data_IF_285073125712
#
_entry.id   IF_285073125712
#
_cell.length_a   1.000
_cell.length_b   1.000
_cell.length_c   1.000
_cell.angle_alpha   90.00
_cell.angle_beta   90.00
_cell.angle_gamma   90.00
#
_symmetry.space_group_name_H-M   'P 1'
#
loop_
_entity.id
_entity.type
_entity.pdbx_description
1 polymer ?
#
# COMPACT_ATOMS: atom_id res chain seq x y z
N UNK A 1 -9.19 5.72 -17.71
CA UNK A 1 -9.61 7.31 -17.02
C UNK A 1 -9.75 8.67 -17.45
N UNK A 2 -9.11 8.83 -18.45
CA UNK A 2 -9.35 10.29 -19.57
C UNK A 2 -9.83 9.75 -20.12
N UNK A 3 -9.54 8.73 -21.37
CA UNK A 3 -10.19 8.20 -22.45
C UNK A 3 -11.51 8.34 -22.45
N UNK A 4 -12.02 7.98 -20.74
CA UNK A 4 -13.51 8.02 -20.78
C UNK A 4 -14.20 8.87 -20.12
N UNK A 5 -13.31 9.93 -20.25
CA UNK A 5 -13.79 11.28 -19.29
C UNK A 5 -13.90 11.23 -18.25
N UNK A 6 -13.81 10.41 -17.33
CA UNK A 6 -13.53 10.63 -16.09
C UNK A 6 -11.85 11.31 -15.28
N UNK A 7 -11.23 11.82 -16.32
CA UNK A 7 -10.36 12.19 -15.53
C UNK A 7 -10.25 13.94 -15.83
N UNK A 8 -9.79 14.21 -15.05
CA UNK A 8 -9.82 15.63 -14.66
C UNK A 8 -8.52 16.31 -13.67
N UNK A 9 -7.81 17.77 -14.59
CA UNK A 9 -6.07 18.18 -14.57
C UNK A 9 -5.62 17.48 -15.94
N UNK A 10 -4.69 18.13 -16.12
CA UNK A 10 -3.44 18.10 -17.65
C UNK A 10 -3.08 16.78 -17.56
N UNK A 11 -3.23 16.28 -18.88
CA UNK A 11 -3.38 15.16 -19.68
C UNK A 11 -1.76 14.28 -19.70
N UNK A 12 -0.75 15.56 -20.07
CA UNK A 12 0.53 14.97 -20.14
C UNK A 12 1.12 14.79 -18.46
N UNK A 13 0.50 15.17 -17.34
CA UNK A 13 1.03 14.49 -16.64
C UNK A 13 0.37 13.02 -15.82
N UNK A 14 -0.20 12.27 -16.72
CA UNK A 14 -0.78 10.82 -16.55
C UNK A 14 0.74 9.79 -17.00
N UNK A 15 0.44 9.50 -15.80
CA UNK A 15 2.02 8.56 -15.71
C UNK A 15 3.68 9.26 -14.55
N UNK A 16 2.99 10.40 -14.34
CA UNK A 16 3.97 11.00 -13.47
C UNK A 16 4.12 10.11 -11.94
N UNK A 17 5.12 10.24 -11.07
CA UNK A 17 5.61 9.99 -9.97
C UNK A 17 4.13 9.66 -8.98
N UNK A 18 3.66 11.05 -8.49
CA UNK A 18 2.41 11.59 -8.27
C UNK A 18 1.39 10.82 -8.47
N UNK A 19 1.25 11.14 -9.80
CA UNK A 19 -0.16 10.46 -10.12
C UNK A 19 -0.58 8.75 -10.37
N UNK A 20 0.73 8.28 -10.39
CA UNK A 20 0.82 6.64 -9.89
C UNK A 20 0.64 6.29 -8.81
N UNK A 21 1.28 7.39 -7.72
CA UNK A 21 1.01 6.75 -6.33
C UNK A 21 -0.41 7.61 -5.94
N UNK A 22 -1.23 8.07 -6.44
CA UNK A 22 -2.45 8.67 -6.64
C UNK A 22 -3.47 6.89 -7.05
N UNK A 23 -2.88 6.64 -8.07
CA UNK A 23 -3.89 5.91 -8.55
C UNK A 23 -4.02 4.09 -7.48
N UNK A 24 -2.56 3.98 -7.38
CA UNK A 24 -2.33 3.32 -6.52
C UNK A 24 -3.09 3.13 -4.75
N UNK A 25 -3.09 4.23 -4.68
CA UNK A 25 -3.55 4.92 -3.39
C UNK A 25 -5.07 4.26 -3.33
N UNK A 26 -5.53 5.14 -4.14
CA UNK A 26 -7.32 4.57 -4.42
C UNK A 26 -7.94 3.59 -5.14
N UNK A 27 -6.91 2.61 -5.30
CA UNK A 27 -6.84 0.99 -6.09
C UNK A 27 -7.01 0.54 -4.62
N UNK A 28 -5.81 0.44 -3.38
CA UNK A 28 -6.00 -0.29 -2.35
C UNK A 28 -6.80 -0.20 -1.15
N UNK A 29 -7.36 1.72 -1.54
CA UNK A 29 -9.03 1.82 -0.35
C UNK A 29 -10.02 1.46 -0.99
N UNK A 30 -10.22 1.10 -2.19
CA UNK A 30 -11.10 0.35 -3.24
C UNK A 30 -11.49 -0.74 -2.56
N UNK A 31 -10.10 -2.00 -2.59
CA UNK A 31 -10.39 -2.81 -2.29
C UNK A 31 -10.39 -3.16 -0.60
N UNK A 32 -9.72 -2.40 0.17
CA UNK A 32 -9.76 -2.44 1.35
C UNK A 32 -11.53 -1.67 1.89
N UNK A 33 -11.94 -1.25 1.13
CA UNK A 33 -13.42 -0.86 1.26
C UNK A 33 -14.43 -2.60 1.07
N UNK A 34 -14.09 -2.90 -0.41
CA UNK A 34 -14.44 -4.03 -0.69
C UNK A 34 -14.68 -5.05 0.21
N UNK A 35 -13.34 -5.36 0.79
CA UNK A 35 -13.39 -6.05 2.11
C UNK A 35 -13.88 -5.94 3.08
N UNK A 36 -14.11 -4.77 3.77
CA UNK A 36 -14.85 -4.44 4.65
C UNK A 36 -16.42 -4.51 4.76
N UNK A 37 -17.01 -4.08 3.12
CA UNK A 37 -18.04 -4.97 3.26
C UNK A 37 -18.44 -6.85 2.80
N UNK A 38 -17.75 -7.27 2.71
CA UNK A 38 -17.70 -8.58 2.62
C UNK A 38 -17.47 -8.90 4.71
N UNK A 39 -16.63 -8.30 5.42
CA UNK A 39 -16.13 -8.78 6.44
C UNK A 39 -17.51 -8.49 7.62
N UNK A 40 -17.86 -7.66 7.06
CA UNK A 40 -19.02 -6.97 8.09
C UNK A 40 -20.78 -7.07 7.26
N UNK A 41 -20.52 -7.64 6.31
CA UNK A 41 -22.22 -8.05 5.43
C UNK A 41 -22.74 -6.87 5.55
N UNK A 42 -22.36 -5.34 5.08
CA UNK A 42 -23.08 -4.01 5.00
C UNK A 42 -22.50 -3.18 3.79
N UNK A 43 -23.14 -2.60 3.16
CA UNK A 43 -22.87 -1.17 2.94
C UNK A 43 -22.39 -0.20 3.42
N UNK A 44 -22.66 -0.36 4.15
CA UNK A 44 -22.53 1.00 5.21
C UNK A 44 -21.53 0.84 6.03
N UNK A 45 -20.35 1.19 5.20
CA UNK A 45 -18.94 1.21 5.57
C UNK A 45 -18.71 1.76 6.91
N UNK A 46 -18.33 2.17 8.17
CA UNK A 46 -17.52 2.95 9.05
C UNK A 46 -15.72 3.30 8.86
N UNK A 47 -15.65 4.04 9.82
CA UNK A 47 -13.82 4.36 9.81
C UNK A 47 -13.38 2.80 10.21
N UNK A 48 -13.93 2.30 11.18
CA UNK A 48 -13.49 1.05 11.99
C UNK A 48 -13.17 -0.09 10.90
N UNK A 49 -14.24 -0.07 10.15
CA UNK A 49 -14.76 -1.51 9.20
C UNK A 49 -13.29 -1.17 8.04
N UNK A 50 -13.03 0.02 7.74
CA UNK A 50 -12.45 -0.02 6.63
C UNK A 50 -10.69 -0.05 7.40
N UNK A 51 -10.55 0.30 8.41
CA UNK A 51 -9.57 -0.44 9.20
C UNK A 51 -9.30 -1.66 8.66
N UNK A 52 -10.52 -2.86 9.18
CA UNK A 52 -10.66 -4.36 9.17
C UNK A 52 -10.46 -4.80 7.69
N UNK A 53 -11.01 -4.15 6.42
CA UNK A 53 -10.70 -4.20 4.91
C UNK A 53 -9.44 -3.88 5.11
N UNK A 54 -8.56 -3.37 5.38
CA UNK A 54 -6.78 -2.95 4.99
C UNK A 54 -6.14 -3.70 5.76
N UNK A 55 -6.50 -4.30 6.63
CA UNK A 55 -5.59 -5.73 7.82
C UNK A 55 -5.77 -6.55 6.90
N UNK A 56 -7.30 -6.95 6.25
CA UNK A 56 -7.11 -8.08 5.41
C UNK A 56 -6.91 -8.08 3.84
N UNK A 57 -5.96 -6.80 3.22
CA UNK A 57 -5.58 -6.56 2.15
C UNK A 57 -4.50 -7.40 1.38
N UNK A 58 -5.03 -8.08 0.06
CA UNK A 58 -4.11 -9.01 -0.33
C UNK A 58 -4.83 -8.95 -1.52
N UNK A 59 -3.67 -7.86 -2.38
CA UNK A 59 -3.68 -7.44 -4.18
C UNK A 59 -2.30 -8.12 -4.34
N UNK A 60 -2.46 -9.56 -4.57
CA UNK A 60 -1.57 -10.21 -5.13
C UNK A 60 -1.64 -9.95 -6.96
N UNK A 61 -1.17 -10.74 -7.62
CA UNK A 61 -0.74 -10.41 -9.32
C UNK A 61 -2.11 -10.49 -10.30
N UNK A 62 -2.56 -11.46 -8.99
CA UNK A 62 -3.83 -12.05 -9.94
C UNK A 62 -5.05 -11.25 -10.22
N UNK A 63 -4.99 -10.24 -8.69
CA UNK A 63 -6.11 -9.62 -8.36
C UNK A 63 -5.72 -7.90 -9.37
N UNK A 64 -4.14 -8.37 -9.36
CA UNK A 64 -3.89 -6.76 -10.06
C UNK A 64 -4.46 -6.78 -11.30
N UNK A 65 -4.16 -7.89 -12.40
CA UNK A 65 -4.40 -8.50 -13.30
C UNK A 65 -6.43 -8.54 -13.55
N UNK A 66 -6.87 -8.54 -12.71
CA UNK A 66 -8.07 -8.58 -12.59
C UNK A 66 -8.85 -7.35 -12.66
N UNK A 67 -7.73 -6.66 -11.79
CA UNK A 67 -8.60 -4.98 -12.19
C UNK A 67 -7.80 -3.98 -13.15
N UNK A 68 -7.24 -4.41 -13.97
CA UNK A 68 -7.16 -3.94 -15.57
C UNK A 68 -5.72 -3.22 -15.15
N UNK A 69 -4.78 -3.73 -13.93
CA UNK A 69 -3.35 -3.02 -13.71
C UNK A 69 -2.49 -3.89 -13.59
N UNK A 70 -2.39 -4.89 -14.86
CA UNK A 70 -0.97 -6.02 -14.63
C UNK A 70 0.66 -5.09 -14.63
N UNK A 71 1.02 -5.31 -13.69
CA UNK A 71 2.59 -4.37 -13.08
C UNK A 71 2.73 -3.43 -13.09
N UNK A 72 1.65 -2.71 -12.52
CA UNK A 72 1.57 -1.50 -12.20
C UNK A 72 2.08 -0.71 -10.82
N UNK A 73 2.15 -2.07 -10.25
CA UNK A 73 2.78 -1.88 -8.58
C UNK A 73 3.32 -3.68 -8.10
N UNK A 74 3.82 -3.78 -7.61
CA UNK A 74 3.97 -5.68 -6.86
C UNK A 74 2.53 -5.46 -6.38
N UNK A 75 2.68 -7.04 -5.79
CA UNK A 75 1.86 -7.61 -4.95
C UNK A 75 1.80 -7.06 -3.29
N UNK A 76 1.00 -6.47 -2.36
CA UNK A 76 0.58 -6.16 -1.39
C UNK A 76 0.09 -6.94 -0.66
N UNK A 77 0.27 -7.71 0.63
CA UNK A 77 -0.30 -8.08 2.11
C UNK A 77 -0.65 -7.12 2.49
N UNK A 78 -1.76 -6.60 3.83
CA UNK A 78 -1.05 -5.81 4.94
C UNK A 78 -2.10 -6.98 5.77
N UNK A 79 -1.22 -6.38 6.94
CA UNK A 79 -2.36 -7.64 7.83
C UNK A 79 -2.24 -6.66 9.42
N UNK A 80 -2.94 -6.81 10.59
CA UNK A 80 -2.93 -6.13 11.61
C UNK A 80 -1.53 -5.86 11.98
N UNK A 81 -0.32 -7.04 12.19
CA UNK A 81 0.89 -7.22 12.39
C UNK A 81 2.00 -6.58 11.35
N UNK A 82 1.41 -6.16 10.37
CA UNK A 82 2.41 -5.58 9.31
C UNK A 82 0.94 -4.36 8.46
N UNK A 83 1.30 -3.54 8.74
CA UNK A 83 0.71 -2.51 8.24
C UNK A 83 1.31 -1.98 7.05
N UNK A 84 2.78 -1.98 6.78
CA UNK A 84 3.78 -1.57 5.77
C UNK A 84 3.72 -2.43 4.95
N UNK A 85 3.18 -3.26 4.90
CA UNK A 85 2.92 -4.23 3.65
C UNK A 85 4.50 -5.08 3.14
N UNK A 86 4.70 -5.64 2.17
CA UNK A 86 6.18 -5.97 1.68
C UNK A 86 7.23 -5.45 1.64
N UNK A 87 7.49 -4.40 1.66
CA UNK A 87 8.44 -3.73 2.08
C UNK A 87 9.48 -3.35 0.91
N UNK A 88 9.25 -4.09 -0.09
CA UNK A 88 10.30 -4.06 -1.60
C UNK A 88 10.94 -2.47 -1.91
N UNK A 89 11.72 -2.51 -2.09
CA UNK A 89 12.91 -1.29 -2.41
C UNK A 89 13.88 -1.86 -4.09
N UNK A 90 14.64 -0.97 -4.93
CA UNK A 90 14.98 -1.07 -5.91
C UNK A 90 15.40 0.42 -6.36
N UNK A 91 16.41 0.61 -6.74
CA UNK A 91 17.47 1.67 -7.30
C UNK A 91 17.20 1.70 -8.79
N UNK A 92 16.98 3.21 -9.16
CA UNK A 92 16.85 3.53 -10.00
C UNK A 92 18.10 4.72 -9.97
N UNK A 93 19.04 5.34 -11.38
CA UNK A 93 20.02 6.07 -11.85
C UNK A 93 19.31 7.08 -12.86
N UNK A 94 19.38 8.45 -12.93
CA UNK A 94 19.06 9.12 -13.40
C UNK A 94 20.25 8.66 -14.90
N UNK A 95 19.79 8.55 -16.18
CA UNK A 95 20.75 8.96 -17.17
C UNK A 95 20.57 10.50 -17.85
N UNK A 96 21.67 11.08 -17.89
CA UNK A 96 21.29 13.11 -18.11
C UNK A 96 21.36 12.70 -19.65
N UNK A 97 22.21 11.61 -20.42
CA UNK A 97 22.06 12.16 -21.87
C UNK A 97 20.85 11.67 -22.76
N UNK A 98 20.41 10.41 -21.68
CA UNK A 98 18.96 10.11 -22.72
C UNK A 98 17.52 11.00 -21.24
N UNK A 99 18.21 11.27 -20.38
CA UNK A 99 16.76 12.17 -20.02
C UNK A 99 15.55 11.09 -19.26
N UNK A 100 16.53 10.15 -18.94
CA UNK A 100 15.33 9.19 -17.94
C UNK A 100 15.97 8.43 -17.13
N UNK A 101 14.97 8.34 -16.12
CA UNK A 101 15.61 7.03 -15.28
C UNK A 101 15.69 5.38 -16.02
N UNK A 102 16.58 5.31 -15.30
CA UNK A 102 17.27 3.50 -15.51
C UNK A 102 17.08 3.06 -14.26
N UNK A 103 16.11 1.61 -14.19
CA UNK A 103 16.35 0.72 -13.11
C UNK A 103 17.45 0.01 -13.20
N UNK A 104 18.53 0.06 -12.01
CA UNK A 104 19.77 -0.38 -11.91
C UNK A 104 20.12 -1.49 -10.78
N UNK A 105 19.11 -1.72 -10.65
CA UNK A 105 18.54 -3.09 -9.28
C UNK A 105 17.35 -4.02 -9.85
N UNK A 106 16.97 -4.64 -9.13
CA UNK A 106 15.70 -5.69 -9.23
C UNK A 106 14.90 -5.20 -7.91
N UNK A 107 13.75 -5.57 -7.92
CA UNK A 107 13.28 -5.16 -6.21
C UNK A 107 13.87 -6.29 -5.41
N UNK A 108 14.38 -6.33 -4.12
CA UNK A 108 15.04 -6.76 -2.60
C UNK A 108 14.00 -6.23 -1.90
N UNK A 109 14.42 -6.83 -1.06
CA UNK A 109 13.80 -6.69 0.71
C UNK A 109 14.38 -5.33 0.96
N UNK A 110 13.89 -4.94 1.98
CA UNK A 110 14.16 -3.79 2.59
C UNK A 110 15.07 -4.32 4.05
N UNK A 111 16.04 -3.89 4.69
CA UNK A 111 16.23 -4.47 6.38
C UNK A 111 15.76 -4.39 7.29
N UNK A 112 14.69 -5.41 7.12
CA UNK A 112 13.59 -5.28 8.14
C UNK A 112 14.05 -6.03 9.31
N UNK A 113 14.89 -6.98 8.98
CA UNK A 113 15.75 -7.52 9.87
C UNK A 113 16.62 -6.65 10.89
N UNK A 114 16.88 -5.81 10.98
CA UNK A 114 17.21 -4.58 11.55
C UNK A 114 16.47 -3.83 11.91
N UNK A 115 15.25 -3.22 11.08
CA UNK A 115 14.54 -2.16 11.61
C UNK A 115 13.30 -2.14 12.43
N UNK A 116 12.71 -3.73 12.30
CA UNK A 116 11.21 -3.53 12.82
C UNK A 116 12.07 -4.17 14.00
N UNK A 117 13.71 -4.74 14.83
CA UNK A 117 13.21 -5.33 16.07
C UNK A 117 13.33 -3.49 16.97
N UNK A 118 14.13 -2.56 15.97
CA UNK A 118 14.33 -0.86 16.75
C UNK A 118 12.72 -0.47 16.96
N UNK A 119 11.71 -0.85 15.75
CA UNK A 119 10.58 -0.55 15.90
C UNK A 119 9.59 -0.53 16.87
N UNK A 120 9.56 -2.18 17.64
CA UNK A 120 9.31 -2.95 18.27
C UNK A 120 9.85 -1.75 19.85
N UNK A 121 10.98 -1.92 20.01
CA UNK A 121 11.36 -1.39 20.88
C UNK A 121 10.74 -0.18 21.50
N UNK A 122 11.45 0.46 20.54
CA UNK A 122 10.40 2.29 20.55
C UNK A 122 9.51 2.02 20.74
N UNK A 123 8.27 1.29 19.95
CA UNK A 123 7.02 1.57 20.25
C UNK A 123 6.46 0.96 21.51
N UNK A 124 7.09 0.18 21.76
CA UNK A 124 6.86 -0.40 23.27
C UNK A 124 7.67 0.65 24.76
N UNK A 125 8.21 1.18 24.34
CA UNK A 125 9.05 2.12 25.04
C UNK A 125 7.90 3.46 25.12
N UNK A 126 7.34 3.76 24.05
CA UNK A 126 6.29 4.89 24.10
C UNK A 126 5.19 4.42 24.60
N UNK A 127 4.66 3.00 24.52
CA UNK A 127 3.33 3.21 24.79
C UNK A 127 3.51 2.73 26.73
N UNK A 128 4.61 2.72 27.07
CA UNK A 128 4.51 2.28 28.72
C UNK A 128 4.94 3.83 28.95
N UNK A 129 5.51 4.84 28.81
CA UNK A 129 5.55 6.14 28.99
C UNK A 129 4.61 6.73 28.87
N UNK A 130 3.64 6.49 27.78
CA UNK A 130 2.78 7.23 27.45
C UNK A 130 1.06 6.42 28.18
N UNK A 131 1.33 5.55 29.06
CA UNK A 131 -0.16 4.84 29.41
C UNK A 131 -0.80 3.97 28.31
N UNK A 132 -0.20 3.83 27.19
CA UNK A 132 -0.63 3.17 26.44
C UNK A 132 -1.03 1.71 26.38
N UNK A 133 -2.07 0.69 26.49
CA UNK A 133 -1.66 -0.96 26.47
C UNK A 133 -1.74 -1.14 24.72
N UNK A 134 -0.96 -1.59 24.50
CA UNK A 134 -1.02 -2.02 22.77
C UNK A 134 -1.74 -2.99 22.62
N UNK A 135 -2.72 -3.03 21.53
CA UNK A 135 -3.62 -4.19 20.89
C UNK A 135 -2.72 -5.40 21.01
N UNK A 136 -3.72 -6.57 21.88
CA UNK A 136 -3.39 -7.69 21.53
C UNK A 136 -4.07 -8.64 20.17
N UNK A 137 -2.97 -9.19 19.56
CA UNK A 137 -3.92 -10.06 18.65
C UNK A 137 -4.77 -9.29 17.41
N UNK A 138 -4.95 -9.63 16.47
CA UNK A 138 -5.48 -9.32 15.33
C UNK A 138 -7.12 -10.12 14.92
N UNK A 139 -7.64 -9.91 15.83
CA UNK A 139 -9.08 -10.92 15.99
C UNK A 139 -9.79 -9.85 15.32
N UNK A 140 -10.37 -10.11 13.86
CA UNK A 140 -11.41 -9.28 13.36
C UNK A 140 -13.59 -9.68 13.63
#
# INVERSE_FOLDING_TARGET
>A
VYDKGNGSGDRDRIGEVLYNRGMVAAMWTTEAIRNAMKIHGTKEVRGEHVRDGFEALNVDENRLRELGLPNFTYPVKITCENHEGPAKVAIQQWDAKKKEWKMITGFYDSMRDIVDPLIEEDSMAYAKENGITPRKGCEL
#
